data_IF_738938085023
#
_entry.id   IF_738938085023
#
_cell.length_a   1.000
_cell.length_b   1.000
_cell.length_c   1.000
_cell.angle_alpha   90.00
_cell.angle_beta   90.00
_cell.angle_gamma   90.00
#
_symmetry.space_group_name_H-M   'P 1'
#
loop_
_entity.id
_entity.type
_entity.pdbx_description
1 polymer ?
#
# COMPACT_ATOMS: atom_id res chain seq x y z
N UNK A 1 8.00 -16.89 29.15
CA UNK A 1 6.93 -17.48 28.16
C UNK A 1 7.55 -17.18 26.62
N UNK A 2 7.57 -18.41 25.96
CA UNK A 2 7.79 -18.48 25.11
C UNK A 2 6.31 -17.71 23.63
N UNK A 3 6.87 -16.85 22.89
CA UNK A 3 5.51 -16.11 21.95
C UNK A 3 4.58 -16.97 21.45
N UNK A 4 4.88 -18.25 21.10
CA UNK A 4 4.18 -19.08 20.55
C UNK A 4 3.23 -19.72 21.73
N UNK A 5 3.26 -19.85 23.02
CA UNK A 5 2.25 -20.34 24.09
C UNK A 5 1.62 -18.83 24.00
N UNK A 6 2.06 -17.62 23.82
CA UNK A 6 1.51 -16.17 24.13
C UNK A 6 0.19 -16.12 22.81
N UNK A 7 0.78 -16.55 22.04
CA UNK A 7 -0.13 -16.63 20.42
C UNK A 7 -1.51 -17.91 21.09
N UNK A 8 -0.73 -18.90 21.19
CA UNK A 8 -1.55 -20.01 21.98
C UNK A 8 -3.02 -19.83 22.62
N UNK A 9 -2.74 -19.07 23.41
CA UNK A 9 -3.42 -18.57 24.77
C UNK A 9 -4.23 -17.78 24.08
N UNK A 10 -4.02 -16.65 23.65
CA UNK A 10 -4.34 -15.41 22.66
C UNK A 10 -5.86 -15.68 21.83
N UNK A 11 -5.45 -17.15 21.23
CA UNK A 11 -6.31 -17.05 20.20
C UNK A 11 -7.06 -18.57 20.60
N UNK A 12 -6.90 -19.06 22.30
CA UNK A 12 -8.16 -20.12 22.94
C UNK A 12 -7.96 -21.15 22.27
N UNK A 13 -6.83 -21.60 21.27
CA UNK A 13 -7.29 -23.02 20.36
C UNK A 13 -7.75 -22.82 19.07
N UNK A 14 -8.44 -21.65 18.32
CA UNK A 14 -8.56 -21.20 17.15
C UNK A 14 -7.92 -22.12 16.09
N UNK A 15 -8.06 -23.66 15.68
CA UNK A 15 -6.88 -23.86 14.83
C UNK A 15 -7.07 -23.27 13.28
N UNK A 16 -8.15 -22.44 13.23
CA UNK A 16 -7.49 -21.87 11.59
C UNK A 16 -6.73 -20.69 11.60
N UNK A 17 -7.12 -20.10 12.88
CA UNK A 17 -5.97 -18.29 13.42
C UNK A 17 -4.70 -18.63 13.66
N UNK A 18 -4.74 -19.65 14.13
CA UNK A 18 -3.65 -20.25 14.53
C UNK A 18 -2.47 -21.03 13.23
N UNK A 19 -3.49 -21.52 12.53
CA UNK A 19 -2.83 -22.00 11.03
C UNK A 19 -2.34 -21.24 10.29
N UNK A 20 -3.06 -19.92 10.20
CA UNK A 20 -2.85 -18.49 9.51
C UNK A 20 -1.70 -18.22 9.94
N UNK A 21 -1.62 -17.81 11.70
CA UNK A 21 -0.84 -17.30 12.39
C UNK A 21 1.08 -18.19 11.82
N UNK A 22 0.93 -19.20 11.76
CA UNK A 22 1.91 -20.01 12.23
C UNK A 22 2.33 -20.28 10.36
N UNK A 23 1.82 -19.87 9.71
CA UNK A 23 2.29 -20.34 8.02
C UNK A 23 3.14 -19.97 7.52
N UNK A 24 4.27 -20.96 7.08
CA UNK A 24 5.05 -20.41 6.14
C UNK A 24 4.95 -19.98 4.89
N UNK A 25 3.69 -19.87 4.46
CA UNK A 25 3.16 -19.74 3.35
C UNK A 25 3.65 -18.66 2.64
N UNK A 26 4.37 -18.24 1.43
CA UNK A 26 4.24 -16.76 0.91
C UNK A 26 3.20 -16.31 0.34
N UNK A 27 2.59 -16.96 0.17
CA UNK A 27 0.88 -16.58 -0.35
C UNK A 27 0.11 -17.04 0.15
N UNK A 28 -0.58 -16.11 1.13
CA UNK A 28 -1.74 -16.16 1.83
C UNK A 28 -2.92 -15.39 1.08
N UNK A 29 -4.10 -16.17 1.39
CA UNK A 29 -5.36 -15.45 0.88
C UNK A 29 -6.70 -15.70 2.06
N UNK A 30 -7.02 -14.97 3.51
CA UNK A 30 -8.00 -14.91 4.23
C UNK A 30 -9.12 -14.40 4.19
N UNK A 31 -10.04 -15.35 3.72
CA UNK A 31 -11.37 -15.54 3.81
C UNK A 31 -12.43 -15.25 5.40
N UNK A 32 -12.03 -13.70 5.55
CA UNK A 32 -12.90 -13.87 7.32
C UNK A 32 -14.00 -13.09 7.01
N UNK A 33 -14.97 -13.56 8.01
CA UNK A 33 -16.44 -12.61 8.11
C UNK A 33 -16.24 -11.68 8.85
N UNK A 34 -17.42 -10.20 9.06
CA UNK A 34 -17.31 -9.50 9.74
C UNK A 34 -17.16 -10.00 11.57
N UNK A 35 -16.39 -9.58 12.53
CA UNK A 35 -16.25 -9.98 13.97
C UNK A 35 -15.41 -11.22 14.53
N UNK A 36 -14.91 -11.78 12.84
CA UNK A 36 -14.22 -13.39 13.94
C UNK A 36 -12.74 -13.07 13.81
N UNK A 37 -12.35 -11.61 14.42
CA UNK A 37 -11.23 -11.52 15.28
C UNK A 37 -9.99 -11.21 13.84
N UNK A 38 -9.98 -11.27 12.58
CA UNK A 38 -9.37 -10.82 11.37
C UNK A 38 -7.71 -10.00 11.81
N UNK A 39 -8.54 -9.03 12.65
CA UNK A 39 -7.06 -8.02 13.22
C UNK A 39 -6.62 -8.40 14.57
N UNK A 40 -6.78 -9.62 14.83
CA UNK A 40 -6.28 -9.89 16.05
C UNK A 40 -5.27 -10.88 15.44
N UNK A 41 -5.73 -11.91 14.33
CA UNK A 41 -5.08 -12.77 13.74
C UNK A 41 -3.79 -11.88 12.89
N UNK A 42 -4.13 -10.85 12.07
CA UNK A 42 -2.96 -10.30 11.78
C UNK A 42 -1.70 -9.67 12.59
N UNK A 43 -2.40 -9.25 13.67
CA UNK A 43 -1.24 -8.71 14.68
C UNK A 43 -0.55 -9.82 15.09
N UNK A 44 -0.96 -10.96 15.49
CA UNK A 44 -0.48 -12.16 16.06
C UNK A 44 0.50 -12.66 15.15
N UNK A 45 -0.08 -12.46 14.04
CA UNK A 45 0.76 -13.02 12.34
C UNK A 45 2.14 -12.00 12.66
N UNK A 46 1.88 -10.66 12.49
CA UNK A 46 3.27 -9.69 12.97
C UNK A 46 3.98 -10.18 13.95
N UNK A 47 3.42 -9.87 14.85
CA UNK A 47 4.28 -10.68 15.86
C UNK A 47 5.28 -11.86 16.15
N UNK A 48 4.73 -12.59 15.26
CA UNK A 48 5.34 -14.11 15.19
C UNK A 48 6.30 -13.57 14.17
N UNK A 49 5.91 -13.39 13.07
CA UNK A 49 7.36 -13.56 12.18
C UNK A 49 8.25 -12.69 12.32
N UNK A 50 8.02 -11.20 13.26
CA UNK A 50 9.14 -10.56 13.92
C UNK A 50 9.71 -11.24 15.21
N UNK A 51 9.09 -11.75 15.56
CA UNK A 51 10.23 -12.15 17.06
C UNK A 51 10.52 -13.97 16.53
N UNK A 52 10.56 -14.25 15.99
CA UNK A 52 10.84 -15.92 15.60
C UNK A 52 12.09 -15.57 14.19
N UNK A 53 12.42 -14.36 13.87
CA UNK A 53 13.40 -13.57 13.22
C UNK A 53 13.28 -13.87 11.72
N UNK A 54 12.11 -14.62 11.04
CA UNK A 54 11.82 -14.48 9.35
C UNK A 54 11.87 -13.15 9.02
N UNK A 55 11.67 -12.20 9.16
CA UNK A 55 12.15 -10.97 9.09
C UNK A 55 12.91 -10.02 9.66
N UNK A 56 13.88 -10.04 8.41
CA UNK A 56 15.59 -10.02 9.38
C UNK A 56 15.85 -8.24 9.32
N UNK A 57 16.82 -8.14 10.78
CA UNK A 57 16.79 -6.87 11.29
C UNK A 57 16.56 -5.70 10.63
N UNK A 58 17.31 -5.44 9.76
CA UNK A 58 17.35 -4.25 8.35
C UNK A 58 16.18 -4.70 7.34
N UNK A 59 14.96 -5.19 7.50
CA UNK A 59 14.20 -5.38 6.95
C UNK A 59 12.39 -4.74 7.75
N UNK A 60 11.57 -4.59 7.07
CA UNK A 60 10.40 -4.39 7.59
C UNK A 60 9.24 -4.93 7.15
N UNK A 61 8.04 -5.14 7.54
CA UNK A 61 6.76 -5.01 7.23
C UNK A 61 6.16 -4.02 7.17
N UNK A 62 5.06 -4.24 5.77
CA UNK A 62 4.37 -3.00 4.51
C UNK A 62 2.59 -3.53 5.42
N UNK A 63 1.70 -2.90 6.00
CA UNK A 63 0.66 -3.10 6.07
C UNK A 63 -0.21 -2.01 5.54
N UNK A 64 -0.99 -2.27 4.72
CA UNK A 64 -2.08 -1.37 3.74
C UNK A 64 -3.42 -1.92 3.57
N UNK A 65 -3.60 -0.52 2.81
CA UNK A 65 -5.49 -0.97 3.05
C UNK A 65 -5.72 0.37 1.67
N UNK A 66 -6.92 0.61 1.42
CA UNK A 66 -7.59 1.76 1.03
C UNK A 66 -7.70 2.67 1.69
N UNK A 67 -8.50 2.96 2.32
CA UNK A 67 -8.96 3.97 3.13
C UNK A 67 -7.72 4.39 4.51
N UNK A 68 -8.03 5.86 4.39
CA UNK A 68 -7.13 6.39 5.26
C UNK A 68 -7.35 5.38 7.17
N UNK A 69 -9.15 6.05 7.76
CA UNK A 69 -9.05 5.38 8.49
C UNK A 69 -9.13 3.85 9.15
N UNK A 70 -8.97 3.03 7.63
CA UNK A 70 -8.82 1.41 7.93
C UNK A 70 -7.13 1.56 8.44
N UNK A 71 -6.11 2.12 7.84
CA UNK A 71 -4.75 2.27 8.21
C UNK A 71 -4.91 2.63 9.98
N UNK A 72 -5.53 3.57 10.10
CA UNK A 72 -5.27 4.22 11.20
C UNK A 72 -6.20 3.04 12.23
N UNK A 73 -7.20 2.19 11.80
CA UNK A 73 -7.35 1.08 12.70
C UNK A 73 -6.46 0.13 12.58
N UNK A 74 -5.80 -0.04 11.99
CA UNK A 74 -4.56 -0.99 11.96
C UNK A 74 -3.26 -0.31 12.79
N UNK A 75 -2.72 0.66 13.11
CA UNK A 75 -1.70 1.61 13.97
C UNK A 75 -2.49 1.30 15.39
N UNK A 76 -3.57 1.58 15.38
CA UNK A 76 -4.77 1.39 16.73
C UNK A 76 -4.65 -0.15 17.43
N UNK A 77 -4.92 -1.17 16.10
CA UNK A 77 -4.31 -2.43 16.86
C UNK A 77 -2.97 -2.78 17.09
N UNK A 78 -1.98 -2.69 16.67
CA UNK A 78 -1.06 -2.63 16.62
C UNK A 78 -0.31 -2.25 18.18
N UNK A 79 -0.50 -1.33 18.57
CA UNK A 79 -0.45 -0.10 19.61
C UNK A 79 -0.99 -1.00 20.90
N UNK A 80 -2.37 -1.42 21.12
CA UNK A 80 -3.15 -1.90 21.94
C UNK A 80 -2.65 -3.54 21.98
N UNK A 81 -2.54 -4.38 20.54
CA UNK A 81 -2.57 -5.81 20.90
C UNK A 81 -0.79 -6.17 20.94
N UNK A 82 0.09 -5.50 20.20
CA UNK A 82 1.41 -6.11 20.50
C UNK A 82 1.79 -6.11 22.16
N UNK A 83 1.36 -5.10 22.67
CA UNK A 83 2.28 -4.95 23.89
C UNK A 83 1.61 -6.33 25.00
N UNK A 84 0.55 -7.13 24.52
CA UNK A 84 0.08 -8.41 24.88
C UNK A 84 1.08 -9.73 24.29
N UNK A 85 1.60 -9.30 23.34
CA UNK A 85 2.09 -10.83 22.82
C UNK A 85 3.75 -10.15 22.47
N UNK A 86 4.52 -9.26 22.56
CA UNK A 86 5.41 -9.19 22.77
C UNK A 86 6.49 -8.09 23.87
N UNK A 87 7.45 -7.98 24.22
CA UNK A 87 8.52 -7.23 25.13
C UNK A 87 8.75 -6.33 23.83
N UNK A 88 9.23 -5.42 23.89
CA UNK A 88 10.04 -4.15 23.90
C UNK A 88 9.34 -4.01 22.57
N UNK A 89 7.83 -3.81 22.72
CA UNK A 89 7.02 -3.36 21.65
C UNK A 89 7.33 -2.09 20.52
N UNK A 90 8.23 -1.06 21.22
CA UNK A 90 8.84 0.24 20.36
C UNK A 90 9.98 -1.00 18.88
N UNK A 91 10.54 -1.49 19.32
CA UNK A 91 11.12 -2.07 18.41
C UNK A 91 10.45 -2.78 17.44
N UNK A 92 9.62 -3.64 17.22
CA UNK A 92 8.27 -4.32 16.63
C UNK A 92 7.58 -2.50 15.65
N UNK A 93 7.13 -1.99 16.62
CA UNK A 93 6.16 -1.06 16.26
C UNK A 93 6.85 -0.81 14.90
N UNK A 94 8.62 -0.11 15.05
CA UNK A 94 9.18 0.44 14.27
C UNK A 94 9.44 0.10 12.91
N UNK A 95 9.05 -1.75 13.29
CA UNK A 95 9.82 -2.09 11.73
C UNK A 95 8.30 -2.47 11.10
N UNK A 96 7.52 -2.22 11.78
CA UNK A 96 5.99 -2.37 10.78
C UNK A 96 5.33 -0.71 10.33
N UNK A 97 5.76 -0.94 8.31
CA UNK A 97 5.11 0.71 7.96
C UNK A 97 3.44 0.48 8.16
N UNK A 98 2.94 1.13 8.41
CA UNK A 98 1.27 1.10 7.95
C UNK A 98 1.09 2.49 7.25
N UNK A 99 -0.06 2.10 6.36
CA UNK A 99 -0.17 3.19 5.17
C UNK A 99 -1.51 3.11 3.85
N UNK A 100 -3.03 3.71 4.02
CA UNK A 100 -2.77 3.91 2.64
C UNK A 100 -2.34 3.49 1.17
N UNK A 101 -2.93 3.31 0.04
CA UNK A 101 -2.40 3.05 -1.05
C UNK A 101 -1.71 4.87 -1.40
N UNK A 102 -2.41 5.54 -1.10
CA UNK A 102 -1.84 7.01 -1.59
C UNK A 102 -1.05 7.06 -0.70
N UNK A 103 -1.05 7.20 0.53
CA UNK A 103 0.32 7.82 1.52
C UNK A 103 1.59 6.78 0.69
N UNK A 104 0.81 5.59 0.40
CA UNK A 104 2.39 4.66 0.44
C UNK A 104 2.97 5.32 -0.63
N UNK A 105 2.14 5.67 -1.57
CA UNK A 105 2.36 6.24 -3.19
C UNK A 105 3.42 7.65 -3.01
N UNK A 106 2.72 8.54 -2.13
CA UNK A 106 3.17 9.51 -1.76
C UNK A 106 5.15 9.49 -1.35
N UNK A 107 4.77 8.36 0.14
CA UNK A 107 6.12 8.02 0.44
C UNK A 107 7.17 8.08 -0.14
N UNK A 108 6.90 6.93 -1.52
CA UNK A 108 7.79 6.85 -2.19
C UNK A 108 8.21 8.10 -3.66
N UNK A 109 7.14 8.86 -4.21
CA UNK A 109 7.25 9.70 -4.97
C UNK A 109 8.12 10.92 -3.98
N UNK A 110 8.09 11.37 -2.72
CA UNK A 110 9.34 12.19 -2.26
C UNK A 110 10.23 11.39 -1.77
N UNK A 111 10.66 10.29 -2.09
CA UNK A 111 12.22 9.84 -1.86
C UNK A 111 12.55 9.24 -2.88
N UNK A 112 12.11 9.43 -4.24
CA UNK A 112 12.27 8.69 -5.90
C UNK A 112 11.73 9.73 -7.01
N UNK A 113 10.75 10.41 -6.66
CA UNK A 113 10.11 10.78 -7.55
C UNK A 113 10.61 12.00 -8.79
N UNK A 114 11.58 12.74 -8.25
CA UNK A 114 12.88 13.29 -8.63
C UNK A 114 13.16 12.68 -10.06
N UNK A 115 13.42 11.66 -9.98
CA UNK A 115 14.03 10.66 -10.82
C UNK A 115 12.71 10.51 -12.19
N UNK A 116 11.80 10.93 -11.80
CA UNK A 116 10.86 10.88 -12.84
C UNK A 116 10.36 12.37 -13.48
N UNK A 117 10.41 13.15 -12.76
CA UNK A 117 10.14 14.70 -13.05
C UNK A 117 10.60 15.01 -12.04
N UNK A 118 12.23 16.10 -12.10
CA UNK A 118 12.61 16.89 -11.12
C UNK A 118 11.59 17.34 -9.89
N UNK A 119 10.27 18.44 -10.74
CA UNK A 119 9.71 18.75 -9.85
C UNK A 119 9.07 18.44 -8.87
N UNK A 120 8.98 16.77 -8.66
CA UNK A 120 9.01 16.06 -7.38
C UNK A 120 9.54 16.28 -6.30
N UNK A 121 10.94 16.89 -6.37
CA UNK A 121 11.45 17.50 -4.93
C UNK A 121 10.75 18.58 -4.68
N UNK A 122 9.96 19.50 -5.00
CA UNK A 122 8.54 20.13 -4.69
C UNK A 122 7.20 19.37 -3.97
N UNK A 123 7.35 18.10 -4.25
CA UNK A 123 5.70 17.66 -4.31
C UNK A 123 4.97 17.72 -2.73
N UNK A 124 5.92 18.45 -1.77
CA UNK A 124 5.09 19.06 -0.78
C UNK A 124 4.14 20.22 -0.49
N UNK A 125 4.37 20.90 -1.90
CA UNK A 125 3.69 22.37 -1.72
C UNK A 125 2.85 22.38 -3.40
N UNK A 126 2.63 20.49 -3.75
CA UNK A 126 1.59 20.41 -4.90
C UNK A 126 0.01 20.41 -4.53
N UNK A 127 -0.81 20.81 -4.90
CA UNK A 127 -2.21 20.93 -5.41
C UNK A 127 -2.46 19.67 -5.56
N UNK A 128 -2.78 18.83 -4.25
CA UNK A 128 -3.76 17.60 -4.89
C UNK A 128 -5.47 17.46 -5.60
N UNK A 129 -5.71 17.54 -6.14
CA UNK A 129 -6.79 17.79 -7.29
C UNK A 129 -7.62 16.64 -7.48
N UNK A 130 -9.20 16.86 -7.63
CA UNK A 130 -9.95 15.43 -8.28
C UNK A 130 -9.43 15.91 -9.95
N UNK A 131 -9.60 14.86 -10.98
CA UNK A 131 -9.74 14.78 -11.99
C UNK A 131 -10.35 15.86 -12.79
N UNK A 132 -12.05 15.64 -12.36
CA UNK A 132 -13.11 16.41 -12.45
C UNK A 132 -13.08 17.96 -12.10
N UNK A 133 -12.01 18.71 -11.52
CA UNK A 133 -11.78 19.42 -10.66
C UNK A 133 -11.50 20.70 -11.96
N UNK A 134 -12.59 21.48 -11.90
CA UNK A 134 -12.64 23.43 -12.86
C UNK A 134 -10.89 23.66 -12.83
N UNK A 135 -10.08 23.21 -11.97
CA UNK A 135 -9.09 24.22 -11.34
C UNK A 135 -7.89 23.67 -12.52
N UNK A 136 -7.78 22.23 -13.08
CA UNK A 136 -6.73 21.95 -14.22
C UNK A 136 -7.45 22.44 -15.15
N UNK A 137 -8.38 22.94 -15.70
CA UNK A 137 -9.23 23.50 -16.53
C UNK A 137 -8.00 24.66 -17.66
N UNK A 138 -7.27 25.06 -16.53
CA UNK A 138 -6.47 26.06 -16.67
C UNK A 138 -5.18 25.95 -17.65
N UNK A 139 -5.00 24.54 -17.06
CA UNK A 139 -3.28 23.93 -17.42
C UNK A 139 -3.84 22.98 -18.77
N UNK A 140 -4.96 22.42 -19.10
CA UNK A 140 -4.98 21.03 -20.07
C UNK A 140 -6.14 21.78 -21.07
N UNK A 141 -6.71 21.31 -22.30
CA UNK A 141 -7.30 21.59 -22.88
C UNK A 141 -8.30 20.28 -22.62
N UNK A 142 -9.35 20.80 -23.25
CA UNK A 142 -10.60 19.71 -23.36
C UNK A 142 -10.65 18.06 -23.79
N UNK A 143 -9.44 18.06 -24.55
CA UNK A 143 -9.43 16.86 -24.95
C UNK A 143 -8.60 16.12 -24.29
N UNK A 144 -7.45 16.76 -23.64
CA UNK A 144 -6.52 16.25 -22.52
C UNK A 144 -7.73 15.75 -20.92
N UNK A 145 -8.79 16.77 -20.55
CA UNK A 145 -9.70 16.59 -19.67
C UNK A 145 -10.16 14.81 -19.83
N UNK A 146 -10.70 15.04 -21.28
CA UNK A 146 -11.78 13.55 -21.93
C UNK A 146 -10.92 12.04 -21.39
N UNK A 147 -9.54 13.19 -21.30
CA UNK A 147 -8.13 11.47 -21.65
C UNK A 147 -8.20 11.05 -20.24
N UNK A 148 -8.04 12.54 -19.53
CA UNK A 148 -7.97 12.09 -17.86
C UNK A 148 -9.46 11.08 -17.06
N UNK A 149 -10.70 11.58 -17.29
CA UNK A 149 -12.00 11.02 -17.40
C UNK A 149 -12.44 9.86 -17.98
N UNK A 150 -11.65 9.82 -18.84
CA UNK A 150 -12.00 8.26 -19.41
C UNK A 150 -10.87 7.03 -18.52
N UNK A 151 -9.71 7.67 -18.32
CA UNK A 151 -9.07 6.86 -16.88
C UNK A 151 -9.94 6.58 -15.84
N UNK A 152 -9.82 7.91 -15.67
CA UNK A 152 -10.68 7.80 -14.23
C UNK A 152 -11.93 6.82 -13.86
N UNK A 153 -13.08 7.03 -14.78
CA UNK A 153 -14.15 6.21 -15.65
C UNK A 153 -13.57 4.46 -15.15
N UNK A 154 -12.76 4.22 -15.92
CA UNK A 154 -11.85 3.25 -16.31
C UNK A 154 -11.48 2.29 -14.66
N UNK A 155 -11.23 3.12 -14.28
CA UNK A 155 -10.90 2.69 -12.47
C UNK A 155 -12.18 2.50 -11.82
N UNK A 156 -13.33 3.22 -11.72
CA UNK A 156 -14.28 3.25 -11.38
C UNK A 156 -15.43 1.82 -12.00
N UNK A 157 -15.51 1.92 -12.79
CA UNK A 157 -16.13 0.55 -13.31
C UNK A 157 -15.24 -0.85 -13.21
N UNK A 158 -13.54 -0.66 -12.83
CA UNK A 158 -12.36 -1.85 -12.50
C UNK A 158 -12.75 -2.01 -14.36
N UNK A 159 -12.38 -1.82 -15.08
CA UNK A 159 -12.21 -1.91 -16.44
C UNK A 159 -10.61 -1.76 -16.79
N UNK A 160 -10.20 -3.06 -16.61
CA UNK A 160 -8.40 -3.33 -16.36
C UNK A 160 -7.57 -2.75 -18.06
N UNK A 161 -8.74 -3.07 -19.22
CA UNK A 161 -8.24 -3.03 -20.66
C UNK A 161 -8.18 -1.48 -21.13
N UNK A 162 -8.96 -0.66 -20.81
CA UNK A 162 -9.25 0.58 -20.74
C UNK A 162 -8.12 1.47 -19.92
N UNK A 163 -8.12 0.66 -18.57
CA UNK A 163 -7.26 1.80 -17.88
C UNK A 163 -5.83 1.64 -18.15
N UNK A 164 -5.29 0.12 -18.50
CA UNK A 164 -3.76 -0.14 -19.48
C UNK A 164 -3.71 1.06 -20.58
N UNK A 165 -4.86 0.76 -21.43
CA UNK A 165 -4.68 1.50 -22.92
C UNK A 165 -4.53 3.27 -22.33
N UNK A 166 -5.31 4.14 -21.32
CA UNK A 166 -5.13 4.98 -21.03
C UNK A 166 -4.05 6.22 -20.49
N UNK A 167 -3.37 5.02 -19.71
CA UNK A 167 -2.43 5.03 -18.47
C UNK A 167 -0.96 5.70 -19.37
N UNK A 168 -0.45 5.53 -20.67
CA UNK A 168 0.70 6.37 -21.06
C UNK A 168 0.41 8.32 -21.65
N UNK A 169 -0.92 8.07 -21.87
CA UNK A 169 -1.61 8.89 -22.48
C UNK A 169 -1.95 10.08 -20.67
N UNK A 170 -2.27 9.52 -20.03
CA UNK A 170 -3.05 10.27 -18.86
C UNK A 170 -1.56 10.72 -18.32
N UNK A 171 -0.16 9.76 -18.02
CA UNK A 171 0.60 10.05 -17.86
C UNK A 171 1.22 11.52 -18.05
N UNK A 172 1.33 11.54 -19.73
CA UNK A 172 1.60 12.60 -20.70
C UNK A 172 1.40 13.87 -20.28
N UNK A 173 0.12 13.45 -20.06
CA UNK A 173 -0.91 15.20 -19.55
C UNK A 173 -0.17 15.42 -18.02
N UNK A 174 0.01 14.23 -17.08
CA UNK A 174 0.24 15.01 -16.17
C UNK A 174 1.45 15.22 -15.64
N UNK A 175 2.72 14.77 -16.79
CA UNK A 175 3.66 14.92 -16.56
C UNK A 175 4.25 16.19 -17.10
N UNK A 176 3.31 16.68 -17.88
CA UNK A 176 4.06 18.09 -19.12
C UNK A 176 3.34 19.05 -18.83
N UNK A 177 2.03 19.09 -17.92
CA UNK A 177 1.21 20.17 -17.84
C UNK A 177 0.80 20.54 -16.72
N UNK A 178 0.42 19.14 -15.75
CA UNK A 178 -0.04 19.25 -14.01
C UNK A 178 1.49 19.43 -13.39
N UNK A 179 2.08 18.12 -13.27
CA UNK A 179 3.79 18.24 -12.22
C UNK A 179 4.15 19.82 -12.47
N UNK A 180 4.37 20.82 -13.72
CA UNK A 180 5.37 21.90 -13.97
C UNK A 180 4.21 22.47 -13.90
N UNK A 181 3.18 22.62 -13.12
CA UNK A 181 2.19 23.75 -12.24
C UNK A 181 1.80 23.29 -10.95
N UNK A 182 2.70 22.41 -10.05
CA UNK A 182 2.83 21.76 -9.08
C UNK A 182 1.30 21.30 -9.13
N UNK A 183 1.15 20.71 -9.69
CA UNK A 183 -0.50 20.16 -9.75
C UNK A 183 -0.68 18.70 -9.67
N UNK A 184 -1.15 17.72 -9.40
CA UNK A 184 -0.94 16.52 -8.80
C UNK A 184 -2.61 15.71 -8.78
N UNK A 185 -3.08 14.78 -10.00
CA UNK A 185 -4.84 14.62 -9.27
C UNK A 185 -4.47 13.53 -8.43
N UNK A 186 -4.88 12.88 -7.53
CA UNK A 186 -5.30 11.58 -6.79
C UNK A 186 -5.19 10.32 -7.68
N UNK A 187 -5.70 9.96 -8.81
CA UNK A 187 -5.21 8.85 -9.16
C UNK A 187 -3.60 8.95 -10.16
N UNK A 188 -3.69 10.51 -10.08
CA UNK A 188 -1.77 10.80 -10.86
C UNK A 188 -1.11 10.23 -9.61
N UNK A 189 -1.26 10.33 -8.24
CA UNK A 189 0.06 9.90 -7.12
C UNK A 189 0.08 8.75 -7.74
N UNK A 190 -1.17 7.70 -7.68
CA UNK A 190 -0.82 6.06 -7.87
C UNK A 190 -0.15 5.93 -9.41
N UNK A 191 -0.81 6.67 -10.20
CA UNK A 191 0.11 6.28 -11.63
C UNK A 191 1.29 6.75 -11.65
N UNK A 192 2.10 8.06 -10.91
CA UNK A 192 3.23 8.06 -11.07
C UNK A 192 4.23 7.16 -9.88
N UNK A 193 3.30 6.86 -9.10
CA UNK A 193 4.11 6.04 -8.10
C UNK A 193 4.49 4.41 -9.01
N UNK A 194 3.41 4.30 -9.86
CA UNK A 194 3.56 3.02 -10.48
C UNK A 194 4.37 2.46 -11.42
N UNK A 195 4.54 4.04 -12.15
CA UNK A 195 5.70 4.19 -13.26
C UNK A 195 6.87 4.79 -12.90
N UNK A 196 7.07 4.76 -11.65
CA UNK A 196 8.68 4.97 -10.74
C UNK A 196 8.81 3.52 -10.44
N UNK A 197 7.84 2.81 -10.07
CA UNK A 197 8.29 1.22 -9.76
C UNK A 197 8.46 0.14 -11.06
N UNK A 198 8.18 0.47 -11.79
CA UNK A 198 8.56 0.50 -13.34
C UNK A 198 10.12 0.02 -13.49
N UNK A 199 11.03 1.08 -12.79
CA UNK A 199 12.35 0.93 -12.51
C UNK A 199 12.72 0.37 -11.81
N UNK A 200 13.99 -1.09 -12.95
CA UNK A 200 14.21 -2.10 -11.71
C UNK A 200 14.63 -1.93 -10.67
N UNK A 201 15.68 -0.87 -10.27
CA UNK A 201 16.11 -0.82 -9.08
C UNK A 201 15.66 -0.17 -8.02
N UNK A 202 14.75 0.55 -7.98
CA UNK A 202 13.42 0.97 -7.30
C UNK A 202 12.38 0.11 -7.00
N UNK A 203 12.00 -0.60 -7.66
CA UNK A 203 11.09 -1.57 -7.29
C UNK A 203 11.80 -3.02 -6.94
N UNK A 204 12.50 -3.07 -7.17
CA UNK A 204 13.86 -4.42 -6.28
C UNK A 204 14.30 -3.90 -4.60
N UNK A 205 14.69 -2.10 -4.74
CA UNK A 205 14.72 -2.21 -3.62
C UNK A 205 13.43 -2.45 -2.58
N UNK A 206 12.20 -2.03 -2.96
CA UNK A 206 10.77 -1.87 -1.82
C UNK A 206 10.69 -3.69 -1.85
N UNK A 207 10.73 -4.82 -2.77
CA UNK A 207 10.15 -5.95 -2.70
C UNK A 207 11.13 -6.83 -1.70
N UNK A 208 12.62 -5.98 -2.11
CA UNK A 208 13.69 -6.42 -0.67
C UNK A 208 13.63 -6.11 0.64
N UNK A 209 12.87 -4.71 0.71
CA UNK A 209 13.08 -3.96 2.19
C UNK A 209 11.80 -4.60 2.67
N UNK A 210 10.77 -4.48 2.39
CA UNK A 210 9.35 -5.38 2.61
C UNK A 210 9.61 -6.63 2.55
N UNK A 211 9.98 -7.32 3.53
CA UNK A 211 9.83 -9.52 3.19
C UNK A 211 8.55 -9.69 3.70
N UNK A 212 7.51 -8.58 4.23
CA UNK A 212 6.18 -8.88 4.22
C UNK A 212 5.13 -8.18 3.77
N UNK A 213 4.34 -8.20 3.19
CA UNK A 213 3.24 -7.12 2.71
C UNK A 213 1.64 -7.76 3.17
N UNK A 214 0.79 -7.15 3.67
CA UNK A 214 -0.13 -7.33 4.15
C UNK A 214 -1.52 -6.05 3.42
N UNK A 215 -2.42 -6.76 2.71
CA UNK A 215 -3.41 -5.76 2.35
C UNK A 215 -4.61 -6.33 2.89
N UNK A 216 -5.18 -5.50 3.61
CA UNK A 216 -6.26 -5.40 4.25
C UNK A 216 -7.16 -4.91 3.79
N UNK A 217 -8.71 -5.52 3.99
CA UNK A 217 -9.99 -4.80 3.00
C UNK A 217 -9.25 -5.17 1.71
N UNK A 218 -8.81 -6.24 1.17
CA UNK A 218 -8.56 -6.17 -0.26
C UNK A 218 -9.47 -5.86 -1.43
N UNK A 219 -10.60 -6.29 -0.83
CA UNK A 219 -12.20 -6.25 -1.47
C UNK A 219 -12.13 -4.61 -1.78
N UNK A 220 -11.80 -3.86 -1.20
CA UNK A 220 -12.29 -2.54 -1.13
C UNK A 220 -10.78 -1.80 -2.31
N UNK A 221 -10.02 -2.62 -2.88
CA UNK A 221 -9.16 -2.41 -3.73
C UNK A 221 -9.60 -2.04 -5.08
N UNK A 222 -9.46 -0.76 -5.39
CA UNK A 222 -9.06 -0.23 -6.94
C UNK A 222 -8.24 -1.19 -7.73
N UNK A 223 -8.47 -0.74 -9.11
CA UNK A 223 -7.23 -1.10 -9.61
C UNK A 223 -6.32 -0.71 -10.07
N UNK A 224 -5.73 1.08 -10.04
CA UNK A 224 -4.70 1.68 -9.52
C UNK A 224 -4.30 1.33 -8.31
N UNK A 225 -4.70 0.53 -6.95
CA UNK A 225 -4.10 0.37 -5.72
C UNK A 225 -3.84 -1.34 -5.84
N UNK A 226 -4.69 -2.09 -7.09
CA UNK A 226 -3.96 -3.65 -7.40
C UNK A 226 -2.48 -3.48 -8.32
N UNK A 227 -2.86 -2.37 -9.47
CA UNK A 227 -1.53 -2.22 -9.65
C UNK A 227 -0.38 -2.08 -9.15
N UNK A 228 -0.59 -0.72 -8.46
CA UNK A 228 0.42 -0.82 -7.35
C UNK A 228 1.00 -1.46 -6.50
N UNK A 229 0.32 -2.28 -5.52
CA UNK A 229 0.63 -3.90 -4.70
C UNK A 229 1.11 -4.38 -6.27
N UNK A 230 0.92 -5.05 -7.21
CA UNK A 230 1.53 -6.05 -8.36
C UNK A 230 2.91 -5.86 -8.24
N UNK A 231 3.32 -4.31 -8.22
CA UNK A 231 4.78 -3.53 -8.33
C UNK A 231 5.58 -4.13 -7.06
N UNK A 232 4.85 -4.30 -6.14
CA UNK A 232 5.67 -4.29 -4.94
C UNK A 232 5.75 -5.92 -4.38
N UNK A 233 5.14 -6.90 -5.00
CA UNK A 233 5.41 -8.31 -4.79
C UNK A 233 6.54 -8.66 -5.83
N UNK A 234 7.28 -9.58 -4.31
CA UNK A 234 8.28 -10.08 -5.30
C UNK A 234 8.41 -11.89 -4.51
N UNK A 235 9.77 -12.11 -3.56
CA UNK A 235 9.89 -13.40 -3.09
C UNK A 235 9.23 -13.13 -1.70
N UNK A 236 8.78 -11.34 -0.85
CA UNK A 236 7.87 -11.29 0.41
C UNK A 236 6.91 -12.30 0.75
N UNK A 237 6.41 -12.46 1.42
CA UNK A 237 5.36 -13.06 2.14
C UNK A 237 4.67 -11.86 1.93
N UNK A 238 3.26 -11.97 1.40
CA UNK A 238 2.17 -11.75 0.67
C UNK A 238 0.66 -11.97 1.42
N UNK A 239 0.44 -11.42 2.29
CA UNK A 239 -1.26 -11.86 3.04
C UNK A 239 -2.32 -10.73 2.17
N UNK A 240 -3.62 -11.32 1.68
CA UNK A 240 -4.69 -10.80 0.99
C UNK A 240 -5.54 -10.84 2.10
#
# INVERSE_FOLDING_TARGET
>A
MQIEDIIEAKHAGDVEQLRFVFSDDKKIIVTAPAGCGKTTAMVSKIAWELSSGHILSNKKVLAMTFSVNAAMKIKDALKTLLPNLVENVQQYISKVDVANYHNFAMRILFKHGYSLNPEFVHLSEFKIVDESSHYIDSFITSADSDKLKKVDEAVKISDKERLIAGLDDYWEILNKKLISNHTITYNGILISAIKLLRKNQISSFYKKYYQMIIIDEFQDTNLLGYLLIKKLIGDNVVIF
#
